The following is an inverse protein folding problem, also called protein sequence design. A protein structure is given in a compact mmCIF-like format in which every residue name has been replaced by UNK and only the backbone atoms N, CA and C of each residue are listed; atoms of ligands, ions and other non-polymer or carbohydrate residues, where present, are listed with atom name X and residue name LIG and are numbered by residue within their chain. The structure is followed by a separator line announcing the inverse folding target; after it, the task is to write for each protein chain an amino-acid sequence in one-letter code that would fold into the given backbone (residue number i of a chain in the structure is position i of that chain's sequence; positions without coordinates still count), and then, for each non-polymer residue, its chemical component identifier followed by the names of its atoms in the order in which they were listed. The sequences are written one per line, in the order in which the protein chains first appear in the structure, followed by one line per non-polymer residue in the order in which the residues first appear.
data_IF_746553456305
#
_entry.id   IF_746553456305
#
_cell.length_a   1.000
_cell.length_b   1.000
_cell.length_c   1.000
_cell.angle_alpha   90.00
_cell.angle_beta   90.00
_cell.angle_gamma   90.00
#
_symmetry.space_group_name_H-M   'P 1'
#
loop_
_entity.id
_entity.type
_entity.pdbx_description
1 polymer ?
#
# COMPACT_ATOMS: atom_id res chain seq x y z
N UNK A 1 -4.27 1.64 10.46
CA UNK A 1 -2.63 1.46 10.56
C UNK A 1 -2.18 1.98 12.06
N UNK A 2 -3.23 2.70 12.77
CA UNK A 2 -2.84 2.85 14.35
C UNK A 2 -2.31 1.97 15.32
N UNK A 3 -2.62 0.47 14.81
CA UNK A 3 -2.86 -0.42 15.41
C UNK A 3 -1.66 -1.54 15.25
N UNK A 4 -1.21 -1.32 14.33
CA UNK A 4 -0.05 -1.83 13.38
C UNK A 4 1.65 -0.82 14.07
N UNK A 5 0.75 0.59 14.05
CA UNK A 5 2.09 1.70 15.18
C UNK A 5 2.36 1.02 16.69
N UNK A 6 1.38 0.11 16.89
CA UNK A 6 1.15 -0.15 18.30
C UNK A 6 1.92 -1.88 18.52
N UNK A 7 1.77 -2.58 17.65
CA UNK A 7 2.15 -4.10 17.39
C UNK A 7 3.95 -4.02 17.15
N UNK A 8 4.18 -3.39 16.20
CA UNK A 8 5.32 -2.84 15.85
C UNK A 8 6.50 -3.20 16.83
N UNK A 9 6.44 -1.63 17.76
CA UNK A 9 7.45 -1.47 18.69
C UNK A 9 7.73 -2.93 19.83
N UNK A 10 6.31 -3.57 19.67
CA UNK A 10 6.15 -4.96 21.10
C UNK A 10 6.77 -5.95 20.28
N UNK A 11 7.07 -6.51 18.49
CA UNK A 11 8.05 -7.40 17.91
C UNK A 11 9.34 -6.63 17.66
N UNK A 12 9.82 -5.65 18.38
CA UNK A 12 11.59 -4.92 18.22
C UNK A 12 11.62 -5.35 19.58
N UNK A 13 10.94 -5.32 20.30
CA UNK A 13 10.92 -5.61 21.72
C UNK A 13 11.15 -6.96 21.88
N UNK A 14 10.67 -7.68 21.49
CA UNK A 14 10.07 -9.11 21.67
C UNK A 14 11.46 -9.70 20.98
N UNK A 15 11.98 -8.92 19.81
CA UNK A 15 12.84 -9.56 18.64
C UNK A 15 14.45 -9.24 19.81
N UNK A 16 14.32 -8.22 20.37
CA UNK A 16 15.49 -8.28 21.48
C UNK A 16 15.29 -9.20 22.60
N UNK A 17 14.60 -9.49 22.98
CA UNK A 17 14.60 -10.59 24.27
C UNK A 17 14.89 -11.46 23.62
N UNK A 18 14.57 -11.88 22.52
CA UNK A 18 15.42 -13.46 22.02
C UNK A 18 16.95 -13.07 21.61
N UNK A 19 17.47 -12.44 21.02
CA UNK A 19 19.21 -11.97 21.07
C UNK A 19 20.02 -11.97 22.41
N UNK A 20 18.96 -12.11 23.74
CA UNK A 20 19.91 -12.06 24.89
C UNK A 20 20.09 -13.67 25.38
N UNK A 21 19.27 -14.29 24.18
CA UNK A 21 19.35 -15.62 24.79
C UNK A 21 20.66 -16.55 24.39
N UNK A 22 21.23 -17.47 25.38
CA UNK A 22 22.43 -17.71 25.13
C UNK A 22 22.39 -19.82 25.20
N UNK A 23 23.06 -19.74 24.28
CA UNK A 23 23.30 -21.06 24.19
C UNK A 23 23.35 -22.05 25.11
N UNK A 24 23.39 -21.63 26.46
CA UNK A 24 23.48 -22.80 28.04
C UNK A 24 22.36 -23.05 28.40
N UNK A 25 21.83 -21.96 28.13
CA UNK A 25 20.04 -21.33 28.09
C UNK A 25 19.13 -22.74 27.63
N UNK A 26 19.61 -22.90 26.44
CA UNK A 26 18.64 -23.79 25.26
C UNK A 26 19.48 -24.93 25.76
N UNK A 27 20.65 -25.88 26.35
CA UNK A 27 21.18 -26.85 26.63
C UNK A 27 20.65 -27.66 28.18
N UNK A 28 19.91 -26.61 28.84
CA UNK A 28 19.19 -26.90 29.89
C UNK A 28 17.81 -27.23 29.71
N UNK A 29 17.34 -26.04 29.13
CA UNK A 29 15.80 -26.82 28.44
C UNK A 29 15.59 -28.36 27.25
N UNK A 30 17.03 -28.63 27.18
CA UNK A 30 17.17 -30.06 26.34
C UNK A 30 16.80 -31.30 27.43
N UNK A 31 17.52 -30.67 28.72
CA UNK A 31 18.25 -31.44 29.96
C UNK A 31 16.91 -32.02 30.75
N UNK A 32 15.63 -30.69 30.77
CA UNK A 32 14.43 -30.62 31.89
C UNK A 32 13.31 -30.82 30.39
N UNK A 33 13.59 -31.89 30.14
CA UNK A 33 12.24 -32.11 28.43
C UNK A 33 10.83 -32.71 29.50
N UNK A 34 10.42 -32.95 30.72
CA UNK A 34 9.99 -33.63 31.39
C UNK A 34 8.52 -32.42 31.79
N UNK A 35 8.83 -30.67 31.84
CA UNK A 35 7.95 -29.80 31.73
C UNK A 35 6.99 -29.22 30.76
N UNK A 36 5.72 -29.41 30.78
CA UNK A 36 5.48 -28.83 29.68
C UNK A 36 5.39 -27.76 29.38
N UNK A 37 5.78 -26.45 30.23
CA UNK A 37 6.21 -25.59 29.69
C UNK A 37 7.20 -25.39 29.20
N UNK A 38 8.34 -25.82 29.51
CA UNK A 38 9.73 -26.16 28.65
C UNK A 38 9.96 -26.18 27.44
N UNK A 39 8.52 -27.43 27.36
CA UNK A 39 8.25 -28.25 25.64
C UNK A 39 7.50 -27.52 24.88
N UNK A 40 6.67 -26.54 25.33
CA UNK A 40 5.63 -25.93 24.49
C UNK A 40 6.66 -24.92 23.42
N UNK A 41 8.12 -23.95 24.19
CA UNK A 41 7.85 -22.87 23.67
C UNK A 41 9.25 -23.37 22.27
N UNK A 42 9.80 -24.16 22.93
CA UNK A 42 10.73 -24.79 21.68
C UNK A 42 9.77 -25.46 20.52
N UNK A 43 8.81 -25.96 21.11
CA UNK A 43 8.13 -26.61 19.70
C UNK A 43 7.32 -25.99 18.94
N UNK A 44 6.32 -24.70 19.48
CA UNK A 44 6.44 -23.56 18.59
C UNK A 44 7.24 -23.12 17.62
N UNK A 45 8.01 -22.95 18.31
CA UNK A 45 9.13 -22.20 17.77
C UNK A 45 9.22 -22.82 16.05
N UNK A 46 9.54 -24.34 16.54
CA UNK A 46 10.35 -25.04 15.25
C UNK A 46 8.73 -25.02 14.30
N UNK A 47 7.88 -25.34 14.78
CA UNK A 47 6.68 -24.95 13.96
C UNK A 47 6.21 -23.76 13.16
N UNK A 48 6.68 -22.58 13.63
CA UNK A 48 6.82 -21.26 13.09
C UNK A 48 7.85 -21.20 12.07
N UNK A 49 8.96 -22.04 12.31
CA UNK A 49 10.06 -21.89 11.50
C UNK A 49 10.11 -22.68 10.09
N UNK A 50 8.83 -23.43 10.39
CA UNK A 50 8.23 -24.71 9.35
C UNK A 50 9.29 -25.84 9.32
N UNK A 51 9.72 -26.31 10.27
CA UNK A 51 10.60 -27.06 10.74
C UNK A 51 9.75 -28.47 11.02
N UNK A 52 9.46 -29.47 9.75
CA UNK A 52 8.14 -30.00 9.92
C UNK A 52 7.32 -30.57 10.89
N UNK A 53 6.23 -30.44 11.02
CA UNK A 53 5.18 -31.45 12.24
C UNK A 53 4.68 -33.11 12.04
N UNK A 54 4.50 -33.77 12.93
CA UNK A 54 5.27 -33.41 13.95
C UNK A 54 6.89 -34.18 14.74
N UNK A 55 6.93 -33.12 15.33
CA UNK A 55 8.37 -32.90 15.46
C UNK A 55 8.58 -33.93 17.02
N UNK A 56 9.63 -34.70 16.94
CA UNK A 56 9.98 -35.54 18.12
C UNK A 56 10.46 -34.78 19.60
N UNK A 57 10.56 -34.76 20.42
CA UNK A 57 11.34 -34.24 21.49
C UNK A 57 12.51 -33.97 20.98
N UNK A 58 13.35 -35.19 20.72
CA UNK A 58 14.64 -35.30 20.00
C UNK A 58 15.19 -34.44 19.18
N UNK A 59 13.96 -34.53 18.00
CA UNK A 59 14.45 -33.70 16.91
C UNK A 59 14.41 -32.00 17.57
N UNK A 60 13.14 -31.96 18.48
CA UNK A 60 13.59 -30.21 19.11
C UNK A 60 14.83 -29.83 19.14
N UNK A 61 15.00 -30.86 20.45
CA UNK A 61 16.28 -30.80 21.29
C UNK A 61 17.51 -30.54 19.70
N UNK A 62 17.44 -31.29 18.91
CA UNK A 62 18.90 -31.31 17.80
C UNK A 62 18.46 -29.82 17.08
N UNK A 63 17.40 -29.37 16.64
CA UNK A 63 17.16 -28.16 16.14
C UNK A 63 17.41 -27.15 17.06
N UNK A 64 16.94 -26.93 18.08
CA UNK A 64 17.72 -26.10 19.29
C UNK A 64 18.80 -25.51 19.78
N UNK A 65 19.51 -26.95 19.32
CA UNK A 65 21.28 -26.97 19.86
C UNK A 65 21.66 -26.41 18.33
N UNK A 66 21.07 -25.94 17.14
CA UNK A 66 21.35 -25.40 15.90
C UNK A 66 22.50 -24.09 16.13
N UNK A 67 23.65 -23.78 15.29
CA UNK A 67 24.09 -22.40 15.87
C UNK A 67 23.30 -21.42 15.08
N UNK A 68 22.35 -21.54 14.28
CA UNK A 68 21.69 -20.61 13.60
C UNK A 68 20.17 -20.73 14.11
N UNK A 69 19.49 -21.28 15.17
CA UNK A 69 18.34 -21.50 16.10
C UNK A 69 17.78 -20.28 16.32
N UNK A 70 18.63 -19.26 17.20
CA UNK A 70 18.46 -18.08 17.72
C UNK A 70 18.62 -17.26 16.33
N UNK A 71 19.71 -16.95 15.60
CA UNK A 71 19.55 -16.37 14.50
C UNK A 71 18.03 -16.42 14.00
N UNK A 72 17.57 -17.53 13.26
CA UNK A 72 16.13 -17.91 12.78
C UNK A 72 15.28 -17.44 13.40
N UNK A 73 14.98 -17.81 14.86
CA UNK A 73 14.07 -16.83 15.62
C UNK A 73 14.04 -15.49 15.35
N UNK A 74 14.83 -14.83 15.33
CA UNK A 74 15.33 -13.34 15.61
C UNK A 74 14.88 -12.70 14.09
N UNK A 75 15.21 -13.32 13.50
CA UNK A 75 15.01 -12.87 11.65
C UNK A 75 14.18 -13.15 11.04
N UNK A 76 13.20 -14.37 11.85
CA UNK A 76 11.97 -14.76 11.34
C UNK A 76 10.87 -13.56 10.94
N UNK A 77 10.35 -14.39 9.51
CA UNK A 77 9.61 -13.09 9.14
C UNK A 77 7.95 -13.53 8.86
N UNK A 78 7.52 -12.63 9.07
CA UNK A 78 5.92 -12.56 8.97
C UNK A 78 5.02 -13.28 7.86
N UNK A 79 6.03 -13.00 6.67
CA UNK A 79 5.71 -13.63 5.46
C UNK A 79 6.15 -14.81 5.26
N UNK A 80 6.44 -16.28 6.37
CA UNK A 80 6.37 -16.87 6.26
C UNK A 80 5.58 -17.84 7.33
N UNK A 81 4.59 -17.04 7.59
CA UNK A 81 3.09 -17.58 8.49
C UNK A 81 1.80 -17.69 7.57
N UNK A 82 1.74 -18.77 7.15
CA UNK A 82 1.18 -19.26 6.68
C UNK A 82 -0.12 -19.60 7.75
N UNK A 83 -1.39 -19.24 6.75
CA UNK A 83 -3.14 -19.61 7.95
C UNK A 83 -3.36 -20.70 8.66
N UNK A 84 -2.54 -21.89 8.27
CA UNK A 84 -2.45 -22.69 8.63
C UNK A 84 -1.76 -23.17 9.96
N UNK A 85 -0.43 -22.74 9.91
CA UNK A 85 0.64 -22.63 10.93
C UNK A 85 0.25 -21.71 11.95
N UNK A 86 -0.56 -20.67 11.90
CA UNK A 86 -1.46 -19.48 12.66
C UNK A 86 -2.42 -20.43 13.20
N UNK A 87 -3.04 -21.16 12.44
CA UNK A 87 -4.60 -22.06 13.39
C UNK A 87 -3.90 -23.24 14.27
N UNK A 88 -3.00 -23.78 14.06
CA UNK A 88 -1.87 -24.80 14.47
C UNK A 88 -1.98 -23.87 15.75
N UNK A 89 -0.81 -23.09 16.02
CA UNK A 89 -0.22 -21.90 16.63
C UNK A 89 -1.15 -21.68 18.00
N UNK A 90 -2.48 -21.18 16.91
CA UNK A 90 -3.54 -20.57 18.08
C UNK A 90 -3.99 -21.79 19.31
N UNK A 91 -4.57 -22.72 18.03
CA UNK A 91 -5.26 -23.86 18.66
C UNK A 91 -4.51 -24.41 19.63
N UNK A 92 -3.65 -24.77 19.47
CA UNK A 92 -2.53 -26.01 20.45
C UNK A 92 -1.71 -25.59 21.48
N UNK A 93 -1.15 -23.70 21.23
CA UNK A 93 -0.42 -23.47 22.16
C UNK A 93 -0.90 -21.93 23.03
N UNK A 94 -1.43 -21.00 22.42
CA UNK A 94 -2.04 -20.10 22.49
C UNK A 94 -3.26 -20.28 23.72
N UNK A 95 -4.07 -21.18 23.29
CA UNK A 95 -5.18 -21.71 24.18
C UNK A 95 -5.06 -22.12 25.11
N UNK A 96 -3.78 -22.53 25.85
CA UNK A 96 -2.89 -23.21 26.86
C UNK A 96 -2.75 -21.93 27.92
N UNK A 97 -3.02 -22.03 29.00
CA UNK A 97 -2.73 -20.87 30.26
C UNK A 97 -1.72 -21.15 30.64
N UNK A 98 -0.98 -22.01 30.12
CA UNK A 98 0.59 -22.55 30.45
C UNK A 98 1.71 -21.70 29.45
N UNK A 99 1.06 -21.13 28.20
CA UNK A 99 1.98 -20.93 27.41
C UNK A 99 1.72 -19.33 27.63
N UNK A 100 2.22 -18.77 28.64
CA UNK A 100 2.71 -17.75 28.66
C UNK A 100 3.92 -17.06 28.86
N UNK A 101 4.62 -16.03 28.64
CA UNK A 101 6.26 -15.09 29.12
C UNK A 101 6.46 -15.32 30.51
N UNK A 102 5.61 -15.13 31.12
CA UNK A 102 5.63 -15.46 32.98
C UNK A 102 5.98 -16.81 33.33
N UNK A 103 5.29 -17.72 32.77
CA UNK A 103 4.98 -18.88 33.17
C UNK A 103 6.28 -19.79 32.34
N UNK A 104 6.38 -19.84 31.32
CA UNK A 104 7.64 -20.14 30.38
C UNK A 104 9.18 -19.60 30.57
N UNK A 105 9.03 -18.23 31.42
CA UNK A 105 10.26 -17.49 31.47
C UNK A 105 10.52 -18.46 33.02
N UNK A 106 9.53 -18.65 34.40
CA UNK A 106 10.18 -18.90 35.30
C UNK A 106 10.97 -20.38 35.03
N UNK A 107 9.87 -21.39 34.04
CA UNK A 107 10.52 -22.80 33.78
C UNK A 107 11.88 -22.62 33.29
N UNK A 108 12.35 -21.91 32.00
CA UNK A 108 13.88 -21.22 31.58
C UNK A 108 13.72 -20.28 30.92
N UNK A 109 15.20 -19.28 31.39
CA UNK A 109 15.52 -17.88 30.88
C UNK A 109 14.73 -17.90 29.22
N UNK A 110 15.78 -19.27 28.32
CA UNK A 110 15.31 -19.03 27.11
C UNK A 110 13.72 -18.72 26.53
N UNK A 111 12.88 -20.05 27.21
CA UNK A 111 11.68 -19.65 26.89
C UNK A 111 10.46 -18.65 26.88
N UNK A 112 10.92 -17.82 28.26
CA UNK A 112 10.16 -16.41 27.52
C UNK A 112 10.29 -15.72 26.57
N UNK A 113 11.67 -15.51 25.92
CA UNK A 113 11.57 -14.42 24.65
C UNK A 113 11.26 -15.09 23.78
N UNK A 114 11.48 -16.72 23.69
CA UNK A 114 10.90 -17.18 22.59
C UNK A 114 9.65 -17.25 22.52
N UNK A 115 8.76 -17.44 23.59
CA UNK A 115 7.15 -17.50 23.97
C UNK A 115 7.09 -15.54 23.36
N UNK A 116 7.60 -14.74 23.91
CA UNK A 116 7.38 -13.41 23.94
C UNK A 116 7.61 -13.48 22.35
N UNK A 117 8.54 -13.73 21.11
CA UNK A 117 8.56 -13.18 20.34
C UNK A 117 7.49 -13.82 19.58
N UNK A 118 7.13 -15.33 19.17
CA UNK A 118 5.58 -15.83 19.18
C UNK A 118 4.56 -15.31 18.84
N UNK A 119 4.04 -14.98 20.10
CA UNK A 119 2.81 -14.07 20.33
C UNK A 119 3.07 -12.99 19.61
N UNK A 120 3.98 -11.94 20.01
CA UNK A 120 4.04 -10.73 19.01
C UNK A 120 3.98 -11.08 17.37
N UNK A 121 4.77 -11.92 16.88
CA UNK A 121 4.73 -12.20 15.36
C UNK A 121 3.53 -12.74 15.28
N UNK A 122 2.74 -13.65 15.84
CA UNK A 122 1.75 -13.58 15.37
C UNK A 122 0.60 -12.77 15.14
N UNK A 123 0.80 -12.14 16.67
CA UNK A 123 -0.13 -10.83 16.60
C UNK A 123 -0.36 -9.62 15.21
N UNK A 124 0.79 -9.62 15.08
CA UNK A 124 1.58 -8.80 14.14
C UNK A 124 1.08 -9.27 12.40
N UNK A 125 1.20 -10.24 12.27
CA UNK A 125 0.58 -11.40 11.11
C UNK A 125 -1.01 -11.47 10.88
N UNK A 126 -1.50 -11.20 12.33
CA UNK A 126 -3.28 -11.04 12.21
C UNK A 126 -3.55 -9.87 12.05
N UNK A 127 -2.99 -8.68 12.33
CA UNK A 127 -3.16 -7.50 11.93
C UNK A 127 -2.64 -6.57 10.11
N UNK A 128 -1.64 -7.58 10.12
CA UNK A 128 -1.39 -7.53 8.34
C UNK A 128 -2.48 -8.07 7.29
N UNK A 129 -3.01 -9.28 8.13
CA UNK A 129 -3.68 -10.00 7.32
C UNK A 129 -5.08 -9.13 6.97
N UNK A 130 -5.59 -8.72 8.46
CA UNK A 130 -6.51 -7.95 8.74
C UNK A 130 -6.60 -6.59 7.39
N UNK A 131 -5.61 -5.79 7.78
CA UNK A 131 -5.77 -4.08 7.14
C UNK A 131 -5.07 -5.24 5.39
N UNK A 132 -4.46 -6.27 5.26
CA UNK A 132 -4.22 -6.21 4.04
C UNK A 132 -5.36 -5.86 2.53
N UNK A 133 -6.58 -6.36 2.76
CA UNK A 133 -7.78 -6.14 2.07
C UNK A 133 -7.88 -4.57 1.76
N UNK A 134 -7.80 -3.96 3.00
CA UNK A 134 -8.29 -2.57 2.86
C UNK A 134 -7.05 -1.90 2.03
N UNK A 135 -6.22 -2.11 2.30
CA UNK A 135 -4.70 -1.69 1.46
C UNK A 135 -4.33 -1.99 0.17
N UNK A 136 -5.30 -3.04 -0.53
CA UNK A 136 -5.35 -3.47 -1.88
C UNK A 136 -6.51 -2.52 -2.54
N UNK A 137 -7.78 -2.39 -1.31
CA UNK A 137 -8.82 -1.33 -2.50
C UNK A 137 -8.14 -0.41 -2.20
N UNK A 138 -7.50 0.53 -1.19
CA UNK A 138 -7.00 1.61 -1.13
C UNK A 138 -6.43 1.68 -2.35
N UNK A 139 -4.84 1.37 -2.70
CA UNK A 139 -4.46 1.02 -3.68
C UNK A 139 -4.95 0.61 -5.20
N UNK A 140 -5.84 0.20 -5.45
CA UNK A 140 -7.13 -0.08 -6.05
C UNK A 140 -7.57 1.53 -6.64
N UNK A 141 -8.09 2.44 -5.67
CA UNK A 141 -8.55 3.82 -5.59
C UNK A 141 -7.26 4.30 -6.34
N UNK A 142 -6.11 4.37 -5.39
CA UNK A 142 -5.47 5.84 -5.92
C UNK A 142 -5.20 5.21 -7.52
N UNK A 143 -5.17 4.22 -7.97
CA UNK A 143 -4.30 3.88 -9.40
C UNK A 143 -6.02 4.13 -10.24
N UNK A 144 -6.87 3.90 -9.85
CA UNK A 144 -8.28 4.60 -10.20
C UNK A 144 -8.10 6.18 -10.47
N UNK A 145 -7.81 7.04 -9.54
CA UNK A 145 -7.61 8.17 -9.54
C UNK A 145 -6.58 8.73 -10.27
N UNK A 146 -5.38 8.52 -10.27
CA UNK A 146 -4.55 9.02 -10.94
C UNK A 146 -4.93 8.37 -13.04
N UNK A 147 -5.40 7.45 -12.68
CA UNK A 147 -6.06 7.40 -14.52
C UNK A 147 -6.86 8.78 -14.76
N UNK A 148 -8.02 8.59 -13.89
CA UNK A 148 -8.88 9.59 -14.04
C UNK A 148 -8.22 11.01 -14.13
N UNK A 149 -7.63 11.31 -13.28
CA UNK A 149 -7.11 12.05 -13.40
C UNK A 149 -5.91 13.07 -14.98
N UNK A 150 -5.79 11.91 -15.23
CA UNK A 150 -4.56 12.06 -16.06
C UNK A 150 -6.10 12.37 -17.51
N UNK A 151 -6.98 11.15 -17.75
CA UNK A 151 -8.18 12.06 -18.43
C UNK A 151 -9.03 13.04 -18.11
N UNK A 152 -8.41 13.60 -17.04
CA UNK A 152 -9.60 14.63 -17.23
C UNK A 152 -8.37 16.06 -17.72
N UNK A 153 -7.46 15.87 -17.49
CA UNK A 153 -5.68 16.88 -18.21
C UNK A 153 -5.93 16.88 -19.66
N UNK A 154 -6.21 15.60 -20.02
CA UNK A 154 -6.32 15.60 -21.31
C UNK A 154 -7.49 16.07 -22.39
N UNK A 155 -8.88 15.51 -21.71
CA UNK A 155 -10.12 16.51 -22.04
C UNK A 155 -9.75 17.88 -21.83
N UNK A 156 -9.38 18.61 -20.63
CA UNK A 156 -9.15 20.46 -20.58
C UNK A 156 -8.52 20.47 -21.76
N UNK A 157 -7.16 19.64 -22.00
CA UNK A 157 -6.36 20.17 -23.13
C UNK A 157 -7.19 20.12 -24.63
N UNK A 158 -8.45 19.32 -25.02
CA UNK A 158 -9.16 19.56 -25.74
C UNK A 158 -9.46 20.50 -26.00
N UNK A 159 -10.63 20.85 -24.62
CA UNK A 159 -11.27 21.75 -24.93
C UNK A 159 -10.78 22.92 -24.86
N UNK A 160 -9.34 23.11 -24.42
CA UNK A 160 -8.56 24.57 -24.90
C UNK A 160 -8.64 24.94 -26.16
N UNK A 161 -8.12 23.68 -26.92
CA UNK A 161 -7.82 23.88 -28.43
C UNK A 161 -9.43 24.34 -29.02
N UNK A 162 -10.34 23.16 -28.70
CA UNK A 162 -11.85 23.91 -29.35
C UNK A 162 -11.86 25.51 -29.22
N UNK A 163 -11.62 25.73 -27.72
CA UNK A 163 -12.26 26.87 -27.44
C UNK A 163 -11.34 28.16 -28.32
N UNK A 164 -9.98 27.59 -28.80
CA UNK A 164 -9.35 28.60 -29.24
C UNK A 164 -9.75 28.48 -31.01
N UNK A 165 -10.06 27.47 -31.66
CA UNK A 165 -11.14 27.59 -33.06
C UNK A 165 -12.20 27.91 -32.71
N UNK A 166 -13.10 27.64 -32.14
CA UNK A 166 -13.91 28.60 -32.08
C UNK A 166 -14.40 30.20 -32.18
N UNK A 167 -13.11 31.13 -31.05
CA UNK A 167 -12.94 32.36 -31.40
C UNK A 167 -11.66 32.65 -32.43
N UNK A 168 -11.50 31.64 -33.21
CA UNK A 168 -10.74 31.87 -34.46
C UNK A 168 -11.95 32.00 -35.78
N UNK A 169 -12.70 31.32 -35.74
CA UNK A 169 -13.59 31.32 -36.67
C UNK A 169 -14.74 32.51 -36.34
N UNK A 170 -14.92 32.72 -35.48
CA UNK A 170 -15.86 34.10 -35.20
C UNK A 170 -15.51 35.23 -35.13
N UNK A 171 -14.06 35.25 -35.00
CA UNK A 171 -12.85 36.32 -35.65
C UNK A 171 -13.24 36.49 -36.74
N UNK A 172 -12.69 35.11 -37.58
CA UNK A 172 -12.92 35.63 -39.62
C UNK A 172 -14.25 35.66 -39.86
N UNK A 173 -15.46 35.37 -38.93
CA UNK A 173 -16.72 35.93 -39.64
C UNK A 173 -16.88 36.73 -39.52
N UNK A 174 -16.45 37.42 -38.30
CA UNK A 174 -16.71 38.90 -38.24
C UNK A 174 -16.17 40.09 -39.04
N UNK A 175 -15.22 39.67 -39.06
CA UNK A 175 -14.35 40.08 -40.36
C UNK A 175 -14.82 39.87 -42.01
N UNK A 176 -15.20 38.66 -42.29
CA UNK A 176 -16.13 38.45 -43.56
C UNK A 176 -17.12 39.46 -43.39
N UNK A 177 -18.17 39.49 -42.16
CA UNK A 177 -19.51 40.47 -42.43
C UNK A 177 -18.93 41.91 -42.22
N UNK A 178 -17.96 42.43 -41.67
CA UNK A 178 -17.65 43.95 -42.23
C UNK A 178 -16.77 44.24 -43.55
N UNK A 179 -16.55 43.27 -44.05
CA UNK A 179 -16.05 43.33 -45.42
C UNK A 179 -17.29 43.74 -46.28
N UNK A 180 -18.24 42.75 -46.37
CA UNK A 180 -19.28 42.56 -47.10
C UNK A 180 -20.00 44.20 -46.60
N UNK A 181 -20.19 45.02 -45.02
CA UNK A 181 -20.43 46.01 -45.16
C UNK A 181 -20.04 46.96 -46.14
N UNK A 182 -18.50 47.13 -45.80
CA UNK A 182 -17.20 48.10 -46.21
C UNK A 182 -17.80 47.80 -47.60
N UNK A 183 -17.98 47.06 -48.53
CA UNK A 183 -17.78 46.52 -49.50
C UNK A 183 -19.19 47.33 -50.18
N UNK A 184 -20.77 46.93 -49.39
CA UNK A 184 -21.94 47.37 -49.57
C UNK A 184 -22.28 49.22 -49.68
N UNK A 185 -21.36 49.85 -48.58
CA UNK A 185 -20.88 51.37 -48.54
C UNK A 185 -20.39 51.97 -49.62
N UNK A 186 -19.41 51.03 -49.85
CA UNK A 186 -18.02 51.61 -51.27
C UNK A 186 -19.44 51.55 -52.52
N UNK A 187 -20.52 50.59 -52.77
CA UNK A 187 -20.79 50.55 -53.82
C UNK A 187 -21.95 51.44 -53.92
N UNK A 188 -22.81 51.34 -52.49
CA UNK A 188 -24.07 53.10 -52.49
C UNK A 188 -23.09 54.04 -52.81
N UNK A 189 -22.13 54.36 -52.40
CA UNK A 189 -21.20 55.47 -52.48
C UNK A 189 -21.03 56.04 -53.84
N UNK A 190 -20.99 54.84 -54.34
CA UNK A 190 -20.39 54.91 -55.69
C UNK A 190 -21.42 54.97 -56.94
N UNK A 191 -22.68 54.96 -56.47
CA UNK A 191 -24.02 54.91 -57.06
C UNK A 191 -24.28 56.50 -56.85
N UNK A 192 -24.44 56.84 -55.76
CA UNK A 192 -25.21 58.13 -55.73
C UNK A 192 -23.62 59.40 -55.90
N UNK A 193 -22.71 58.98 -56.00
CA UNK A 193 -21.63 59.98 -56.97
C UNK A 193 -21.66 60.18 -58.64
N UNK A 194 -22.13 59.24 -58.76
CA UNK A 194 -22.33 58.82 -59.96
C UNK A 194 -23.31 59.49 -60.71
N UNK A 195 -24.42 59.47 -59.68
CA UNK A 195 -26.09 59.76 -60.14
C UNK A 195 -25.40 61.46 -59.78
N UNK A 196 -24.74 62.39 -59.20
CA UNK A 196 -24.44 63.38 -58.78
C UNK A 196 -23.64 64.16 -60.06
N UNK A 197 -22.92 63.15 -60.62
CA UNK A 197 -22.42 63.60 -61.54
C UNK A 197 -22.74 63.68 -63.13
N UNK A 198 -23.74 63.01 -63.49
CA UNK A 198 -24.77 63.01 -64.24
C UNK A 198 -25.55 64.25 -64.26
N UNK A 199 -26.24 64.27 -62.99
CA UNK A 199 -26.78 65.16 -62.47
C UNK A 199 -26.56 66.78 -62.74
N UNK A 200 -24.77 67.31 -62.59
CA UNK A 200 -23.97 68.56 -62.93
C UNK A 200 -23.40 68.39 -64.21
N UNK A 201 -23.88 66.87 -64.70
CA UNK A 201 -23.04 67.33 -66.42
C UNK A 201 -24.80 67.50 -67.23
N UNK A 202 -25.77 66.99 -66.89
CA UNK A 202 -26.77 67.81 -67.12
C UNK A 202 -27.67 69.09 -66.98
N UNK A 203 -26.84 69.51 -65.84
CA UNK A 203 -27.53 71.04 -65.93
C UNK A 203 -26.12 72.35 -66.40
N UNK A 204 -25.17 71.60 -66.86
CA UNK A 204 -24.28 72.54 -68.00
C UNK A 204 -24.35 72.40 -69.13
N UNK A 205 -25.55 71.91 -69.88
CA UNK A 205 -25.65 71.05 -71.08
C UNK A 205 -26.48 72.57 -71.30
N UNK A 206 -26.43 73.48 -72.61
CA UNK A 206 -26.91 74.66 -72.74
C UNK A 206 -28.50 74.26 -73.40
#
# INVERSE_FOLDING_TARGET
MKDLERVEPAVIDAQNAVKSIKKQHLGEVRSMANLPPLKMAPESACILLDESSPIDWKDIGAVTMKENFIPSIVDFNTDGITDDIRKIVARDYLSNPEYTYDRTYRANVACGPTVKREVAQLKYTEMLNRDDPLRQELWALEEAAVIKKSEASRMHGQNSILEAAINHYEEEEKAKCLRKLKAEKWSSWKSLHTKDVHREAAEKSP
#
